data_IF_749201503089
#
_entry.id   IF_749201503089
#
_cell.length_a   1.000
_cell.length_b   1.000
_cell.length_c   1.000
_cell.angle_alpha   90.00
_cell.angle_beta   90.00
_cell.angle_gamma   90.00
#
_symmetry.space_group_name_H-M   'P 1'
#
loop_
_entity.id
_entity.type
_entity.pdbx_description
1 polymer ?
#
# COMPACT_ATOMS: atom_id res chain seq x y z
N UNK A 1 -24.25 -0.33 -4.77
CA UNK A 1 -25.12 -1.72 -4.68
C UNK A 1 -23.90 -2.51 -3.73
N UNK A 2 -24.58 -2.76 -2.35
CA UNK A 2 -23.59 -3.51 -1.13
C UNK A 2 -23.81 -5.00 -1.24
N UNK A 3 -22.67 -5.61 -1.83
CA UNK A 3 -22.33 -7.32 -1.29
C UNK A 3 -21.74 -7.27 -0.06
N UNK A 4 -22.98 -7.42 0.70
CA UNK A 4 -22.43 -8.14 2.00
C UNK A 4 -21.96 -9.03 2.03
N UNK A 5 -20.58 -9.50 2.82
CA UNK A 5 -19.62 -10.04 2.62
C UNK A 5 -20.01 -11.53 3.00
N UNK A 6 -20.29 -12.81 1.97
CA UNK A 6 -20.72 -13.96 2.60
C UNK A 6 -19.31 -14.32 3.32
N UNK A 7 -20.11 -15.49 3.99
CA UNK A 7 -18.69 -16.50 4.63
C UNK A 7 -18.04 -16.71 3.87
N UNK A 8 -18.16 -17.02 2.84
CA UNK A 8 -17.05 -17.69 1.97
C UNK A 8 -16.12 -16.75 1.18
N UNK A 9 -15.72 -15.47 1.48
CA UNK A 9 -15.49 -14.27 0.88
C UNK A 9 -14.35 -14.26 1.82
N UNK A 10 -14.68 -14.15 2.90
CA UNK A 10 -14.08 -13.85 4.65
C UNK A 10 -13.12 -15.69 4.53
N UNK A 11 -13.80 -16.79 4.42
CA UNK A 11 -12.79 -17.69 4.34
C UNK A 11 -11.72 -17.62 3.32
N UNK A 12 -11.76 -17.23 2.08
CA UNK A 12 -11.39 -17.18 1.59
C UNK A 12 -9.87 -16.04 1.70
N UNK A 13 -10.48 -15.40 2.06
CA UNK A 13 -9.68 -14.01 2.20
C UNK A 13 -8.51 -14.52 3.17
N UNK A 14 -8.87 -15.22 4.26
CA UNK A 14 -8.44 -15.61 5.79
C UNK A 14 -6.81 -17.21 4.88
N UNK A 15 -7.60 -17.76 4.25
CA UNK A 15 -6.71 -18.96 3.46
C UNK A 15 -5.43 -17.65 2.20
N UNK A 16 -5.98 -17.03 2.04
CA UNK A 16 -5.06 -16.20 1.25
C UNK A 16 -4.07 -15.19 2.08
N UNK A 17 -4.69 -15.03 3.42
CA UNK A 17 -3.91 -14.46 4.14
C UNK A 17 -2.70 -15.13 4.96
N UNK A 18 -3.39 -16.06 5.33
CA UNK A 18 -2.77 -17.60 6.00
C UNK A 18 -1.16 -17.95 4.79
N UNK A 19 -1.83 -18.10 3.61
CA UNK A 19 -0.61 -18.26 2.64
C UNK A 19 0.41 -17.43 2.54
N UNK A 20 -0.16 -15.95 2.34
CA UNK A 20 1.18 -14.50 2.68
C UNK A 20 1.92 -14.95 3.73
N UNK A 21 1.36 -15.15 4.93
CA UNK A 21 2.19 -15.03 6.07
C UNK A 21 2.69 -16.40 6.39
N UNK A 22 2.49 -17.83 5.62
CA UNK A 22 3.50 -18.73 5.58
C UNK A 22 4.83 -18.81 4.17
N UNK A 23 4.70 -17.43 3.81
CA UNK A 23 5.74 -16.56 2.83
C UNK A 23 6.25 -16.17 3.66
N UNK A 24 5.81 -14.78 4.15
CA UNK A 24 6.10 -14.18 5.33
C UNK A 24 7.16 -14.54 6.26
N UNK A 25 6.65 -15.96 6.70
CA UNK A 25 7.44 -16.53 8.09
C UNK A 25 8.47 -17.83 7.69
N UNK A 26 8.52 -18.10 6.15
CA UNK A 26 9.25 -18.45 5.39
C UNK A 26 10.53 -17.84 5.40
N UNK A 27 10.45 -16.87 5.46
CA UNK A 27 11.37 -15.82 4.47
C UNK A 27 11.29 -14.78 5.88
N UNK A 28 11.82 -14.90 6.94
CA UNK A 28 11.63 -13.78 7.78
C UNK A 28 12.37 -12.02 7.22
N UNK A 29 13.41 -12.17 6.25
CA UNK A 29 13.77 -11.09 5.60
C UNK A 29 12.55 -10.09 5.25
N UNK A 30 11.60 -11.01 4.83
CA UNK A 30 10.17 -10.00 3.96
C UNK A 30 9.61 -9.32 4.87
N UNK A 31 9.46 -9.65 6.14
CA UNK A 31 8.84 -8.73 7.24
C UNK A 31 9.62 -7.86 7.41
N UNK A 32 10.59 -7.31 7.11
CA UNK A 32 11.82 -6.24 7.23
C UNK A 32 11.20 -5.50 6.50
N UNK A 33 10.71 -5.33 5.44
CA UNK A 33 10.52 -4.26 4.53
C UNK A 33 9.42 -3.36 5.04
N UNK A 34 8.20 -4.24 5.50
CA UNK A 34 7.39 -3.18 6.33
C UNK A 34 7.41 -2.27 7.14
N UNK A 35 8.14 -2.92 7.99
CA UNK A 35 8.83 -2.50 9.39
C UNK A 35 9.29 -1.44 8.72
N UNK A 36 10.53 -1.26 8.26
CA UNK A 36 11.34 -0.26 7.87
C UNK A 36 10.58 0.92 7.10
N UNK A 37 9.62 0.30 6.41
CA UNK A 37 8.72 1.42 5.71
C UNK A 37 7.80 2.22 6.46
N UNK A 38 7.45 1.69 7.80
CA UNK A 38 7.04 2.52 8.61
C UNK A 38 7.51 3.18 9.74
N UNK A 39 8.90 3.02 10.25
CA UNK A 39 9.76 3.27 10.94
C UNK A 39 10.59 4.38 10.02
N UNK A 40 10.38 4.28 8.64
CA UNK A 40 11.05 5.26 8.18
C UNK A 40 9.97 6.47 7.77
N UNK A 41 8.62 5.88 7.69
CA UNK A 41 7.79 7.05 7.35
C UNK A 41 7.36 7.77 8.64
N UNK A 42 7.67 7.26 9.80
CA UNK A 42 7.39 7.93 10.55
C UNK A 42 8.31 8.68 11.73
N UNK A 43 9.72 8.67 10.88
CA UNK A 43 10.58 9.37 10.93
C UNK A 43 10.58 10.88 9.70
N UNK A 44 10.03 10.56 8.67
CA UNK A 44 9.64 11.33 7.71
C UNK A 44 8.34 12.06 8.53
N UNK A 45 7.59 11.75 9.15
CA UNK A 45 6.59 12.59 9.55
C UNK A 45 6.82 13.42 10.93
N UNK A 46 7.93 12.92 11.53
CA UNK A 46 9.14 13.54 12.97
C UNK A 46 9.39 14.91 11.89
N UNK A 47 10.30 14.43 11.26
CA UNK A 47 11.23 15.48 10.41
C UNK A 47 10.49 16.54 9.92
N UNK A 48 9.39 16.61 9.44
CA UNK A 48 8.27 17.42 9.07
C UNK A 48 7.47 17.89 10.55
N UNK A 49 7.34 17.33 11.48
CA UNK A 49 5.88 17.53 12.02
C UNK A 49 6.42 18.03 13.16
N UNK A 50 8.06 18.02 14.01
CA UNK A 50 8.70 18.78 14.95
C UNK A 50 8.63 20.47 14.54
N UNK A 51 9.72 20.80 13.44
CA UNK A 51 10.09 22.23 13.12
C UNK A 51 8.52 23.15 12.73
N UNK A 52 7.04 22.44 12.69
CA UNK A 52 5.98 22.79 12.44
C UNK A 52 5.67 23.18 14.01
N UNK A 53 5.44 22.50 14.69
CA UNK A 53 5.05 22.46 15.99
C UNK A 53 5.53 23.23 16.87
N UNK A 54 6.82 23.56 16.63
CA UNK A 54 8.08 24.19 17.38
C UNK A 54 7.77 26.00 16.94
N UNK A 55 6.97 25.85 15.80
CA UNK A 55 7.29 27.14 15.17
C UNK A 55 6.81 28.24 15.64
N UNK A 56 6.91 29.26 16.35
CA UNK A 56 6.31 30.41 17.07
C UNK A 56 5.29 31.24 16.12
N UNK A 57 5.62 31.28 14.94
CA UNK A 57 5.31 32.57 14.10
C UNK A 57 4.57 31.28 12.52
N UNK A 58 3.31 30.83 12.70
CA UNK A 58 2.71 30.12 11.83
C UNK A 58 2.38 31.05 10.52
N UNK A 59 2.25 32.53 10.55
CA UNK A 59 2.20 33.01 9.38
C UNK A 59 3.42 33.10 8.72
N UNK A 60 4.35 33.16 9.20
CA UNK A 60 5.63 32.66 8.21
C UNK A 60 5.73 31.97 7.78
N UNK A 61 5.41 30.70 8.07
CA UNK A 61 5.06 29.17 7.46
C UNK A 61 3.98 29.39 6.41
N UNK A 62 2.65 30.12 6.66
CA UNK A 62 1.70 30.19 5.67
C UNK A 62 1.83 30.03 4.29
N UNK A 63 2.87 30.91 3.61
CA UNK A 63 3.22 31.05 2.17
C UNK A 63 4.55 29.84 1.72
N UNK A 64 4.86 29.20 3.15
CA UNK A 64 5.58 27.79 2.67
C UNK A 64 4.63 26.51 2.57
N UNK A 65 3.46 26.45 2.85
CA UNK A 65 2.96 25.45 3.40
C UNK A 65 2.68 24.31 2.42
N UNK A 66 2.13 24.83 1.02
CA UNK A 66 1.98 24.04 -0.22
C UNK A 66 3.63 23.27 -0.62
N UNK A 67 4.75 24.35 -0.51
CA UNK A 67 5.87 23.35 -0.47
C UNK A 67 6.11 22.49 0.47
N UNK A 68 6.02 22.59 2.24
CA UNK A 68 6.13 21.92 3.36
C UNK A 68 5.43 20.91 2.80
N UNK A 69 4.20 20.45 2.65
CA UNK A 69 3.17 19.58 2.23
C UNK A 69 3.93 18.59 0.86
N UNK A 70 3.89 19.65 -0.33
CA UNK A 70 4.34 18.67 -1.66
C UNK A 70 5.58 17.47 -0.93
N UNK A 71 6.59 18.54 -0.14
CA UNK A 71 7.80 18.23 0.03
C UNK A 71 7.90 16.43 1.45
N UNK A 72 7.11 16.90 1.66
CA UNK A 72 6.53 15.36 3.06
C UNK A 72 5.71 14.44 2.34
N UNK A 73 4.94 15.02 1.18
CA UNK A 73 4.21 13.89 0.53
C UNK A 73 5.42 12.98 -0.17
N UNK A 74 6.02 13.92 -1.09
CA UNK A 74 7.24 13.39 -1.71
C UNK A 74 7.69 12.21 -0.97
N UNK A 75 8.28 12.84 0.02
CA UNK A 75 9.33 12.25 0.63
C UNK A 75 8.96 10.55 1.30
N UNK A 76 7.53 10.52 1.74
CA UNK A 76 6.89 9.55 2.34
C UNK A 76 6.62 8.73 1.40
N UNK A 77 5.71 9.37 0.13
CA UNK A 77 5.86 8.17 -0.94
C UNK A 77 7.26 7.75 -1.72
N UNK A 78 8.40 8.41 -1.81
CA UNK A 78 9.82 7.99 -1.71
C UNK A 78 10.33 6.92 -0.68
N UNK A 79 9.90 6.93 0.48
CA UNK A 79 9.97 5.63 1.40
C UNK A 79 9.00 4.31 1.20
N UNK A 80 7.96 4.54 0.80
CA UNK A 80 6.92 3.86 0.61
C UNK A 80 7.39 3.00 -0.76
N UNK A 81 7.65 3.66 -1.39
CA UNK A 81 8.17 2.99 -2.71
C UNK A 81 9.46 2.13 -2.70
N UNK A 82 9.88 2.68 -2.07
CA UNK A 82 11.65 2.45 -1.83
C UNK A 82 11.31 0.98 -1.01
N UNK A 83 10.78 0.83 -0.60
CA UNK A 83 10.67 -0.36 0.90
C UNK A 83 9.79 -1.30 0.35
N UNK A 84 8.61 -0.82 -0.96
CA UNK A 84 8.37 -1.80 -1.95
C UNK A 84 9.13 -2.27 -2.59
N UNK A 85 9.90 -1.75 -3.26
CA UNK A 85 11.10 -2.10 -4.44
C UNK A 85 12.00 -3.01 -3.76
N UNK A 86 12.22 -2.81 -2.60
CA UNK A 86 13.50 -4.04 -2.08
C UNK A 86 12.87 -5.07 -1.68
N UNK A 87 11.14 -5.29 -1.04
CA UNK A 87 10.50 -6.39 -0.87
C UNK A 87 9.93 -6.90 -2.60
N UNK A 88 10.16 -6.13 -3.09
CA UNK A 88 9.67 -6.92 -4.21
C UNK A 88 11.10 -7.80 -5.13
N UNK A 89 11.73 -7.25 -5.02
CA UNK A 89 13.19 -7.46 -5.11
C UNK A 89 13.39 -9.13 -4.70
N UNK A 90 13.14 -8.98 -2.99
CA UNK A 90 12.77 -10.17 -2.13
C UNK A 90 11.81 -11.19 -2.67
N UNK A 91 10.75 -10.65 -3.17
CA UNK A 91 9.96 -11.87 -3.27
C UNK A 91 10.42 -12.58 -4.55
N UNK A 92 10.43 -11.45 -5.26
CA UNK A 92 11.01 -12.25 -6.65
C UNK A 92 11.83 -13.21 -6.42
N UNK A 93 13.08 -13.13 -6.08
CA UNK A 93 14.18 -13.95 -5.67
C UNK A 93 13.51 -15.12 -5.13
N UNK A 94 13.19 -15.09 -3.78
CA UNK A 94 12.21 -16.07 -2.86
C UNK A 94 11.65 -16.95 -4.20
N UNK A 95 10.81 -16.80 -5.41
CA UNK A 95 9.90 -17.67 -5.99
C UNK A 95 10.72 -18.32 -6.90
N UNK A 96 11.89 -17.83 -7.26
CA UNK A 96 13.27 -18.53 -8.32
C UNK A 96 14.00 -19.04 -7.54
N UNK A 97 13.57 -19.52 -6.21
CA UNK A 97 14.45 -20.39 -5.17
C UNK A 97 16.04 -19.75 -5.12
N UNK A 98 16.13 -18.44 -5.13
CA UNK A 98 17.26 -17.64 -5.28
C UNK A 98 16.90 -17.03 -3.24
N UNK A 99 18.51 -17.26 -2.32
CA UNK A 99 17.98 -16.79 -1.22
C UNK A 99 18.00 -15.02 -1.19
N UNK A 100 17.23 -14.75 -0.82
CA UNK A 100 17.52 -13.08 -0.98
C UNK A 100 17.49 -12.37 0.73
N UNK A 101 18.33 -11.76 1.14
CA UNK A 101 18.61 -11.46 2.03
C UNK A 101 17.95 -9.60 2.04
N UNK A 102 18.10 -9.22 3.47
CA UNK A 102 17.41 -8.05 3.76
C UNK A 102 18.17 -6.50 3.11
N UNK A 103 19.94 -6.98 3.62
CA UNK A 103 20.58 -5.95 3.14
C UNK A 103 20.48 -6.25 1.56
N UNK A 104 20.89 -6.99 0.45
CA UNK A 104 20.84 -7.29 -0.50
C UNK A 104 19.15 -6.60 -1.30
N UNK A 105 17.92 -6.72 -0.81
CA UNK A 105 16.57 -5.81 -1.26
C UNK A 105 16.71 -4.08 -1.01
N UNK A 106 17.47 -4.08 -0.05
CA UNK A 106 18.04 -2.89 0.29
C UNK A 106 18.56 -2.05 -0.72
N UNK A 107 19.97 -3.06 -0.97
CA UNK A 107 20.95 -2.54 -1.86
C UNK A 107 20.79 -2.07 -3.39
N UNK A 108 19.61 -3.17 -3.85
CA UNK A 108 18.75 -3.10 -5.27
C UNK A 108 18.10 -2.12 -5.20
N UNK A 109 16.62 -1.76 -4.19
CA UNK A 109 16.62 -0.47 -4.23
C UNK A 109 17.49 0.86 -4.39
N UNK A 110 18.47 0.68 -3.41
CA UNK A 110 19.41 2.01 -3.67
C UNK A 110 19.94 2.17 -4.96
N UNK A 111 20.21 0.92 -5.69
CA UNK A 111 20.38 0.94 -7.18
C UNK A 111 19.50 1.70 -8.04
N UNK A 112 18.31 1.51 -7.49
CA UNK A 112 17.26 2.36 -8.39
C UNK A 112 16.33 3.54 -7.80
N UNK A 113 17.14 4.34 -6.90
CA UNK A 113 16.62 5.57 -6.19
C UNK A 113 16.06 6.36 -7.43
N UNK A 114 17.03 6.71 -8.59
CA UNK A 114 16.21 7.68 -9.42
C UNK A 114 15.02 7.14 -10.40
N UNK A 115 14.66 6.24 -10.50
CA UNK A 115 13.37 5.77 -10.71
C UNK A 115 12.55 5.73 -9.86
N UNK A 116 12.65 5.27 -8.46
CA UNK A 116 11.97 5.58 -7.41
C UNK A 116 11.13 7.17 -7.01
N UNK A 117 12.55 8.12 -7.12
CA UNK A 117 12.37 9.41 -7.06
C UNK A 117 11.49 9.80 -8.05
N UNK A 118 11.98 9.23 -9.49
CA UNK A 118 11.09 9.68 -10.67
C UNK A 118 9.73 9.50 -10.63
N UNK A 119 9.13 8.11 -10.41
CA UNK A 119 7.97 7.79 -10.16
C UNK A 119 6.85 8.09 -8.48
N UNK A 120 7.78 9.01 -7.72
CA UNK A 120 7.09 9.73 -6.63
C UNK A 120 6.92 10.72 -7.25
N UNK A 121 7.56 11.54 -7.73
CA UNK A 121 7.70 12.72 -9.01
C UNK A 121 6.46 12.67 -9.47
N UNK A 122 6.25 11.62 -10.25
CA UNK A 122 4.96 11.14 -11.32
C UNK A 122 3.71 11.49 -10.44
N UNK A 123 3.87 10.64 -9.45
CA UNK A 123 2.41 10.49 -8.49
C UNK A 123 1.91 12.08 -7.89
N UNK A 124 3.40 12.19 -7.20
CA UNK A 124 3.11 13.93 -6.93
C UNK A 124 2.12 15.09 -8.47
N UNK A 125 2.81 14.85 -9.41
CA UNK A 125 2.24 15.59 -10.29
C UNK A 125 1.11 14.96 -11.08
N UNK A 126 0.46 14.16 -10.84
CA UNK A 126 -1.22 13.68 -11.14
C UNK A 126 -1.81 13.80 -9.97
N UNK A 127 -1.11 13.70 -8.42
CA UNK A 127 -2.24 14.05 -7.53
C UNK A 127 -2.47 15.17 -7.38
N UNK A 128 -1.51 16.05 -7.73
CA UNK A 128 -1.83 17.70 -7.65
C UNK A 128 -2.81 17.96 -8.83
N UNK A 129 -2.75 17.82 -10.04
CA UNK A 129 -2.95 17.53 -11.19
C UNK A 129 -4.79 17.35 -11.14
N UNK A 130 -5.64 16.14 -10.39
CA UNK A 130 -6.43 15.53 -9.86
C UNK A 130 -6.90 16.83 -9.10
N UNK A 131 -6.82 17.11 -7.61
CA UNK A 131 -6.71 18.09 -6.82
C UNK A 131 -7.39 19.41 -7.69
N UNK A 132 -6.68 19.81 -8.34
CA UNK A 132 -6.92 21.23 -9.25
C UNK A 132 -7.88 20.89 -10.30
N UNK A 133 -8.09 19.73 -11.26
CA UNK A 133 -9.67 19.42 -11.67
C UNK A 133 -10.72 19.25 -11.02
N UNK A 134 -10.43 18.76 -9.75
CA UNK A 134 -11.72 18.31 -8.47
C UNK A 134 -12.30 20.20 -8.40
N UNK A 135 -11.55 21.16 -8.27
CA UNK A 135 -11.74 22.22 -7.80
C UNK A 135 -12.38 23.01 -8.72
N UNK A 136 -12.60 22.63 -10.14
CA UNK A 136 -13.32 23.00 -11.50
C UNK A 136 -15.05 22.89 -11.31
N UNK A 137 -15.36 22.43 -10.51
CA UNK A 137 -16.29 21.66 -10.27
C UNK A 137 -17.08 20.61 -10.55
N UNK A 138 -18.22 20.03 -10.56
CA UNK A 138 -19.09 18.96 -10.79
C UNK A 138 -18.53 18.00 -12.05
N UNK A 139 -17.70 18.70 -13.09
CA UNK A 139 -16.91 18.13 -14.34
C UNK A 139 -15.98 17.46 -13.69
N UNK A 140 -15.12 18.49 -13.21
CA UNK A 140 -13.62 18.49 -12.99
C UNK A 140 -13.54 17.37 -12.15
N UNK A 141 -14.51 17.54 -10.96
CA UNK A 141 -14.60 16.57 -9.94
C UNK A 141 -14.95 14.79 -10.42
N UNK A 142 -15.58 14.75 -11.29
CA UNK A 142 -15.81 13.52 -12.64
C UNK A 142 -14.23 13.20 -13.38
N UNK A 143 -13.71 14.14 -13.85
CA UNK A 143 -12.39 14.06 -14.61
C UNK A 143 -11.16 13.40 -13.81
N UNK A 144 -11.53 14.11 -12.28
CA UNK A 144 -10.28 13.90 -11.49
C UNK A 144 -10.49 12.00 -10.93
N UNK A 145 -11.71 12.14 -10.61
CA UNK A 145 -12.06 10.26 -10.68
C UNK A 145 -12.07 9.38 -11.89
N UNK A 146 -11.71 9.80 -12.56
CA UNK A 146 -11.62 9.06 -14.01
C UNK A 146 -10.39 9.17 -14.63
N UNK A 147 -9.29 9.99 -13.95
CA UNK A 147 -7.81 10.36 -14.03
C UNK A 147 -7.28 9.31 -12.74
N UNK A 148 -8.27 9.33 -11.32
CA UNK A 148 -7.68 8.10 -10.42
C UNK A 148 -7.91 6.75 -11.02
N UNK A 149 -9.04 6.41 -11.26
CA UNK A 149 -9.58 5.30 -11.69
C UNK A 149 -8.74 5.09 -12.58
N UNK A 150 -8.55 5.41 -13.61
CA UNK A 150 -7.77 4.94 -14.59
C UNK A 150 -5.82 4.64 -14.38
N UNK A 151 -5.84 5.96 -13.52
CA UNK A 151 -4.25 5.94 -13.18
C UNK A 151 -3.80 4.46 -12.17
N UNK A 152 -5.09 4.14 -11.35
CA UNK A 152 -4.98 3.17 -10.64
C UNK A 152 -4.87 1.58 -11.32
N UNK A 153 -5.48 1.44 -12.35
CA UNK A 153 -5.34 0.29 -13.38
C UNK A 153 -3.97 0.30 -14.23
N UNK A 154 -3.73 1.83 -14.73
CA UNK A 154 -2.01 1.24 -15.33
C UNK A 154 -1.41 1.42 -14.99
N UNK A 155 -1.72 2.18 -13.12
CA UNK A 155 -0.23 1.66 -12.63
C UNK A 155 -0.06 0.19 -11.63
N UNK A 156 -0.83 -0.75 -11.77
CA UNK A 156 -1.24 -1.37 -10.88
C UNK A 156 -0.06 -2.51 -10.83
N UNK A 157 0.61 -2.73 -12.28
CA UNK A 157 2.22 -3.13 -13.24
C UNK A 157 3.32 -2.51 -12.71
N UNK A 158 2.66 -1.10 -12.78
CA UNK A 158 4.45 -0.32 -13.41
C UNK A 158 5.35 -0.45 -11.72
N UNK A 159 5.00 -0.43 -10.51
CA UNK A 159 6.30 -0.29 -9.83
C UNK A 159 6.81 -1.72 -10.01
N UNK A 160 6.11 -3.35 -10.39
CA UNK A 160 6.75 -4.55 -10.88
C UNK A 160 7.88 -4.48 -12.05
N UNK A 161 7.16 -3.18 -13.01
CA UNK A 161 7.63 -3.82 -14.37
C UNK A 161 9.01 -2.57 -14.29
N UNK A 162 9.23 -1.66 -13.68
CA UNK A 162 9.91 -0.70 -13.32
C UNK A 162 11.15 -0.81 -12.84
N UNK A 163 10.97 -1.95 -11.64
CA UNK A 163 11.96 -2.27 -11.04
C UNK A 163 12.84 -4.10 -11.85
N UNK A 164 11.65 -4.51 -12.24
CA UNK A 164 11.92 -6.07 -12.33
C UNK A 164 12.53 -5.80 -13.88
N UNK A 165 12.02 -5.30 -14.75
CA UNK A 165 12.17 -4.93 -16.11
C UNK A 165 13.84 -3.85 -16.39
N UNK A 166 13.76 -3.29 -15.37
CA UNK A 166 14.58 -2.23 -15.16
C UNK A 166 14.42 -1.00 -15.83
N UNK A 167 13.50 -0.38 -16.27
CA UNK A 167 12.69 0.60 -17.15
C UNK A 167 12.17 2.28 -16.54
N UNK A 168 12.28 2.58 -17.55
CA UNK A 168 11.78 4.31 -16.60
C UNK A 168 10.75 4.28 -16.35
N UNK A 169 9.87 5.04 -15.78
CA UNK A 169 8.85 5.53 -14.76
C UNK A 169 7.79 5.12 -16.63
N UNK A 170 7.90 5.73 -17.62
CA UNK A 170 6.84 5.98 -18.10
C UNK A 170 6.89 4.92 -19.42
N UNK A 171 8.07 3.93 -19.56
CA UNK A 171 8.36 3.33 -20.50
C UNK A 171 7.33 1.86 -19.50
N UNK A 172 7.47 2.12 -17.96
CA UNK A 172 6.65 1.06 -16.97
C UNK A 172 5.05 1.53 -17.32
N UNK A 173 4.88 2.43 -17.55
CA UNK A 173 3.44 2.46 -17.57
C UNK A 173 3.23 1.85 -19.01
N UNK A 174 3.06 2.49 -19.99
CA UNK A 174 3.07 1.80 -21.37
C UNK A 174 3.19 0.27 -21.31
N UNK A 175 4.09 -0.52 -21.53
CA UNK A 175 4.02 -1.68 -20.62
C UNK A 175 3.44 -2.57 -19.69
N UNK A 176 2.59 -1.84 -18.35
CA UNK A 176 2.01 -2.52 -18.07
C UNK A 176 0.60 -1.98 -18.33
N UNK A 177 0.32 -1.17 -19.37
CA UNK A 177 -0.71 -1.17 -20.43
C UNK A 177 -1.12 -2.49 -20.74
N UNK A 178 -0.17 -2.65 -21.33
CA UNK A 178 0.59 -4.22 -23.14
C UNK A 178 0.26 -5.05 -21.74
N UNK A 179 0.85 -5.20 -20.47
CA UNK A 179 0.67 -6.26 -19.72
C UNK A 179 -1.19 -6.60 -19.53
N UNK A 180 -1.34 -5.53 -19.04
CA UNK A 180 -2.92 -5.56 -19.30
C UNK A 180 -4.11 -5.21 -19.96
N UNK A 181 -3.76 -5.13 -21.26
CA UNK A 181 -4.41 -5.29 -22.10
C UNK A 181 -4.90 -6.92 -22.86
N UNK A 182 -3.51 -7.56 -22.86
CA UNK A 182 -3.19 -9.20 -22.84
C UNK A 182 -3.77 -10.04 -22.00
N UNK A 183 -3.79 -9.69 -20.30
CA UNK A 183 -4.75 -10.37 -19.29
C UNK A 183 -5.73 -9.96 -19.18
N UNK A 184 -6.72 -8.80 -19.43
CA UNK A 184 -7.68 -8.38 -18.74
C UNK A 184 -8.74 -7.62 -19.73
N UNK A 185 -10.00 -8.46 -19.17
CA UNK A 185 -11.48 -8.49 -19.97
C UNK A 185 -12.46 -7.94 -19.22
N UNK A 186 -12.72 -7.52 -17.87
CA UNK A 186 -13.43 -7.26 -17.26
C UNK A 186 -13.33 -6.81 -15.88
N UNK A 187 -13.26 -5.36 -15.43
CA UNK A 187 -13.73 -4.99 -14.05
C UNK A 187 -12.50 -5.43 -13.10
N UNK A 188 -11.98 -4.06 -12.73
CA UNK A 188 -11.34 -4.50 -10.68
C UNK A 188 -12.20 -4.99 -10.49
N UNK A 189 -11.60 -6.04 -9.58
CA UNK A 189 -12.48 -6.15 -8.20
C UNK A 189 -11.18 -7.19 -7.42
N UNK A 190 -9.85 -6.03 -7.63
CA UNK A 190 -8.99 -6.16 -6.16
C UNK A 190 -9.13 -6.20 -5.19
N UNK A 191 -9.13 -6.41 -4.45
CA UNK A 191 -9.56 -5.51 -2.29
C UNK A 191 -11.12 -5.83 -2.10
N UNK A 192 -11.57 -6.76 -1.99
CA UNK A 192 -12.73 -7.26 -0.34
C UNK A 192 -12.47 -7.66 0.53
N UNK A 193 -11.52 -8.70 0.30
CA UNK A 193 -10.97 -9.65 1.47
C UNK A 193 -9.84 -9.23 2.49
N UNK A 194 -9.38 -8.62 1.96
CA UNK A 194 -8.44 -7.56 2.96
C UNK A 194 -8.35 -6.42 3.45
N UNK A 195 -9.26 -6.10 2.85
CA UNK A 195 -9.65 -4.66 3.17
C UNK A 195 -11.02 -4.90 4.11
N UNK A 196 -11.51 -5.65 3.93
CA UNK A 196 -12.40 -6.74 5.25
C UNK A 196 -11.69 -7.14 6.50
N UNK A 197 -10.60 -7.30 6.46
CA UNK A 197 -9.36 -7.84 7.56
C UNK A 197 -9.60 -6.43 8.18
N UNK A 198 -8.77 -5.35 7.35
CA UNK A 198 -8.43 -4.47 7.71
C UNK A 198 -9.70 -3.34 8.98
N UNK A 199 -10.91 -3.84 8.35
CA UNK A 199 -11.89 -2.76 8.46
C UNK A 199 -12.16 -3.37 9.87
N UNK A 200 -12.46 -4.74 9.95
CA UNK A 200 -12.49 -5.84 11.20
C UNK A 200 -11.42 -5.29 12.17
N UNK A 201 -9.97 -5.17 12.02
CA UNK A 201 -8.75 -4.27 13.10
C UNK A 201 -9.48 -2.96 13.30
N UNK A 202 -10.13 -2.31 12.37
CA UNK A 202 -10.29 -0.64 12.83
C UNK A 202 -10.98 -0.99 13.62
N UNK A 203 -12.25 -1.50 13.14
CA UNK A 203 -13.52 -1.06 14.34
C UNK A 203 -13.00 -2.21 15.82
N UNK A 204 -12.63 -3.50 15.99
CA UNK A 204 -12.19 -3.72 17.31
C UNK A 204 -10.92 -2.40 17.42
N UNK A 205 -10.41 -1.58 16.93
CA UNK A 205 -9.46 -0.45 18.11
C UNK A 205 -10.29 0.70 18.30
N UNK A 206 -11.13 0.72 17.52
CA UNK A 206 -11.85 1.92 17.63
C UNK A 206 -12.79 1.49 18.92
N UNK A 207 -13.38 0.09 20.10
CA UNK A 207 -13.95 -0.32 20.01
C UNK A 207 -13.40 -0.17 21.70
N UNK A 208 -11.69 -0.63 21.45
CA UNK A 208 -10.91 -0.31 22.66
C UNK A 208 -10.28 1.35 23.06
N UNK A 209 -10.00 2.19 21.99
CA UNK A 209 -10.33 3.90 22.39
C UNK A 209 -11.46 3.71 22.87
N UNK A 210 -12.74 3.22 23.18
CA UNK A 210 -14.40 3.90 23.59
C UNK A 210 -13.91 3.37 24.79
N UNK A 211 -13.41 1.68 25.09
CA UNK A 211 -12.90 1.55 26.62
C UNK A 211 -12.17 2.08 27.32
N UNK A 212 -11.00 2.57 26.94
CA UNK A 212 -10.14 3.20 27.29
C UNK A 212 -10.50 4.35 27.97
N UNK A 213 -11.34 5.52 27.19
CA UNK A 213 -12.00 6.73 27.30
C UNK A 213 -13.16 6.21 28.39
N UNK A 214 -13.65 5.23 28.56
CA UNK A 214 -15.05 5.51 29.89
C UNK A 214 -14.24 4.55 30.81
N UNK A 215 -13.32 3.81 31.19
CA UNK A 215 -12.30 3.15 32.10
C UNK A 215 -11.54 5.00 32.42
N UNK A 216 -11.37 5.50 32.17
CA UNK A 216 -10.63 6.46 32.32
C UNK A 216 -11.67 8.30 32.73
N UNK A 217 -13.12 8.06 32.68
CA UNK A 217 -14.01 8.69 32.93
C UNK A 217 -14.57 8.23 34.30
N UNK A 218 -14.22 6.77 34.73
CA UNK A 218 -14.93 6.12 35.82
C UNK A 218 -13.66 6.40 37.02
N UNK A 219 -12.46 6.35 36.20
CA UNK A 219 -10.92 6.49 37.34
C UNK A 219 -10.94 7.64 37.71
N UNK A 220 -11.19 8.73 36.90
CA UNK A 220 -11.12 10.07 37.11
C UNK A 220 -9.84 10.28 36.52
N UNK A 221 -9.34 9.80 35.76
CA UNK A 221 -7.47 9.91 35.48
C UNK A 221 -7.75 10.06 34.04
N UNK A 222 -6.58 10.40 33.60
CA UNK A 222 -6.16 10.40 32.46
C UNK A 222 -5.24 9.34 31.90
N UNK A 223 -5.05 8.73 33.01
CA UNK A 223 -3.67 7.56 32.70
C UNK A 223 -3.84 6.13 31.66
N UNK A 224 -5.61 5.85 32.15
CA UNK A 224 -6.04 4.74 31.08
C UNK A 224 -6.21 5.52 29.52
N UNK A 225 -6.68 6.51 29.19
CA UNK A 225 -6.39 6.92 27.99
C UNK A 225 -4.68 7.22 27.38
N UNK A 226 -4.07 7.52 27.83
CA UNK A 226 -2.77 7.91 27.57
C UNK A 226 -2.26 6.36 26.70
N UNK A 227 -2.14 5.05 28.02
CA UNK A 227 -1.65 3.39 28.01
C UNK A 227 -2.49 3.00 26.59
N UNK A 228 -3.52 3.73 26.88
CA UNK A 228 -4.75 2.58 26.05
C UNK A 228 -4.80 3.10 24.66
N UNK A 229 -4.37 4.56 24.62
CA UNK A 229 -4.07 5.04 23.12
C UNK A 229 -2.37 4.39 22.73
N UNK A 230 -1.57 4.51 23.66
CA UNK A 230 -0.08 4.15 23.23
C UNK A 230 -0.26 2.42 22.78
N UNK A 231 -0.90 1.78 23.21
CA UNK A 231 -0.92 -0.16 23.28
C UNK A 231 -1.54 -0.10 21.89
N UNK A 232 -2.76 0.87 21.85
CA UNK A 232 -3.67 1.39 20.42
C UNK A 232 -2.73 1.74 19.05
N UNK A 233 -1.94 2.64 19.45
CA UNK A 233 -0.88 3.25 18.26
C UNK A 233 0.11 1.99 18.00
N UNK A 234 0.47 1.53 18.92
CA UNK A 234 1.52 0.41 18.41
C UNK A 234 1.12 -1.17 17.73
N UNK A 235 -0.51 -1.47 18.22
CA UNK A 235 -1.18 -2.71 17.46
C UNK A 235 -1.49 -2.25 16.33
N UNK A 236 -2.11 -1.16 15.85
CA UNK A 236 -2.15 -0.45 14.60
C UNK A 236 -1.22 -0.35 13.75
N UNK A 237 -0.23 0.30 14.19
CA UNK A 237 0.99 0.08 13.23
C UNK A 237 1.78 -1.31 13.00
N UNK A 238 1.67 -2.01 13.79
CA UNK A 238 2.13 -3.92 13.96
C UNK A 238 0.97 -4.42 12.62
N UNK A 239 -0.14 -4.09 13.04
CA UNK A 239 -1.40 -4.87 12.00
C UNK A 239 -1.24 -4.28 10.50
N UNK A 240 -1.35 -2.76 10.50
CA UNK A 240 -1.15 -2.33 9.09
C UNK A 240 0.03 -2.81 8.42
N UNK A 241 1.42 -2.65 9.14
CA UNK A 241 2.44 -3.64 8.59
C UNK A 241 2.01 -4.75 8.21
N UNK A 242 1.95 -5.66 9.06
CA UNK A 242 1.64 -7.02 8.54
C UNK A 242 0.59 -6.68 7.03
N UNK A 243 -0.69 -6.21 7.07
CA UNK A 243 -1.37 -6.10 6.04
C UNK A 243 -1.01 -5.69 4.86
N UNK A 244 -0.07 -4.82 4.82
CA UNK A 244 0.86 -4.31 3.87
C UNK A 244 1.32 -4.92 3.28
N UNK A 245 2.20 -5.89 3.84
CA UNK A 245 3.24 -6.82 3.70
C UNK A 245 2.36 -7.69 2.97
N UNK A 246 1.10 -8.02 3.25
CA UNK A 246 0.29 -9.61 2.88
C UNK A 246 -0.65 -9.18 1.50
N UNK A 247 -0.84 -7.89 1.47
CA UNK A 247 -1.21 -7.01 0.16
C UNK A 247 -0.34 -6.85 -1.07
N UNK A 248 0.87 -6.55 -0.70
CA UNK A 248 2.63 -6.42 -1.25
C UNK A 248 2.90 -8.37 -1.83
N UNK A 249 2.30 -9.25 -1.22
CA UNK A 249 3.27 -10.41 -1.32
C UNK A 249 2.09 -10.45 -2.45
N UNK A 250 0.64 -10.41 -2.25
CA UNK A 250 -0.12 -11.11 -3.33
C UNK A 250 -0.11 -10.33 -4.69
N UNK A 251 -0.09 -8.78 -4.52
CA UNK A 251 0.55 -8.04 -5.78
C UNK A 251 1.71 -8.87 -6.18
N UNK A 252 2.64 -9.51 -5.84
CA UNK A 252 3.58 -10.31 -6.15
C UNK A 252 3.26 -11.54 -7.16
N UNK A 253 2.87 -12.42 -6.42
CA UNK A 253 1.96 -13.32 -6.62
C UNK A 253 1.34 -13.26 -8.50
N UNK A 254 0.00 -12.50 -8.34
CA UNK A 254 -0.56 -11.71 -9.01
C UNK A 254 0.13 -11.49 -10.49
N UNK A 255 1.26 -10.65 -10.20
CA UNK A 255 2.00 -10.25 -11.30
C UNK A 255 2.67 -11.15 -11.41
N UNK A 256 3.82 -11.67 -10.57
CA UNK A 256 4.40 -12.85 -11.29
C UNK A 256 3.38 -14.37 -12.65
N UNK A 257 1.82 -14.66 -11.90
CA UNK A 257 1.21 -15.13 -12.76
C UNK A 257 0.99 -14.16 -14.02
N UNK A 258 0.57 -13.16 -14.10
CA UNK A 258 0.49 -12.20 -15.02
C UNK A 258 1.56 -12.54 -16.59
N UNK A 259 2.89 -12.46 -15.95
CA UNK A 259 4.23 -12.46 -16.75
C UNK A 259 4.43 -13.88 -17.31
N UNK A 260 4.49 -15.05 -16.36
CA UNK A 260 4.93 -16.34 -16.79
C UNK A 260 3.84 -16.79 -16.99
N UNK A 261 2.92 -17.02 -16.47
CA UNK A 261 1.76 -17.33 -17.10
C UNK A 261 1.38 -19.13 -15.91
N UNK A 262 2.49 -19.05 -14.75
CA UNK A 262 2.43 -20.22 -13.87
C UNK A 262 2.12 -18.93 -12.47
N UNK A 263 1.55 -20.22 -11.97
CA UNK A 263 0.87 -19.44 -10.39
C UNK A 263 2.25 -20.68 -9.49
N UNK A 264 2.34 -19.22 -8.55
CA UNK A 264 3.75 -19.49 -7.67
C UNK A 264 2.85 -20.95 -6.57
N UNK A 265 4.12 -22.10 -6.39
CA UNK A 265 3.76 -22.78 -6.11
C UNK A 265 3.04 -22.83 -4.29
N UNK A 266 3.04 -21.80 -3.93
CA UNK A 266 2.58 -21.65 -2.38
C UNK A 266 0.91 -21.03 -2.65
N UNK A 267 0.57 -20.69 -3.70
CA UNK A 267 -0.52 -20.19 -4.02
C UNK A 267 -1.79 -21.22 -4.87
N UNK A 268 -2.98 -21.16 -4.27
CA UNK A 268 -4.02 -22.15 -5.29
C UNK A 268 -4.06 -21.19 -6.40
N UNK A 269 -4.02 -22.10 -7.25
CA UNK A 269 -4.46 -21.82 -8.97
C UNK A 269 -5.85 -20.95 -8.64
N UNK A 270 -6.75 -21.21 -8.10
CA UNK A 270 -7.86 -20.75 -8.15
C UNK A 270 -7.85 -19.15 -6.98
N UNK A 271 -7.03 -19.10 -6.18
CA UNK A 271 -6.44 -17.60 -5.81
C UNK A 271 -6.22 -16.44 -6.54
N UNK A 272 -5.44 -17.05 -7.47
CA UNK A 272 -4.60 -15.83 -8.31
C UNK A 272 -5.10 -15.81 -9.30
N UNK A 273 -5.75 -16.54 -10.15
CA UNK A 273 -6.75 -16.69 -11.48
C UNK A 273 -8.36 -16.60 -10.90
N UNK A 274 -8.80 -16.46 -9.73
CA UNK A 274 -10.13 -15.50 -9.92
C UNK A 274 -9.66 -13.83 -9.61
N UNK A 275 -8.38 -13.41 -9.36
CA UNK A 275 -8.41 -12.11 -9.53
C UNK A 275 -8.15 -11.75 -10.76
N UNK A 276 -8.47 -12.51 -11.93
CA UNK A 276 -8.72 -12.29 -13.23
C UNK A 276 -9.95 -12.31 -13.79
N UNK A 277 -10.97 -13.27 -13.38
CA UNK A 277 -12.22 -13.20 -13.55
C UNK A 277 -13.29 -12.21 -13.64
N UNK A 278 -13.85 -12.11 -15.41
CA UNK A 278 -14.83 -11.32 -15.53
C UNK A 278 -15.62 -11.64 -14.48
N UNK A 279 -16.50 -10.27 -14.20
CA UNK A 279 -17.87 -9.42 -13.59
C UNK A 279 -19.28 -11.03 -13.90
N UNK A 280 -19.61 -11.80 -13.18
CA UNK A 280 -20.72 -12.53 -13.87
C UNK A 280 -21.29 -10.95 -13.57
N UNK A 281 -21.97 -9.97 -14.22
CA UNK A 281 -23.24 -9.48 -14.26
C UNK A 281 -24.77 -10.44 -14.30
N UNK A 282 -25.13 -10.61 -12.78
CA UNK A 282 -26.23 -11.29 -13.28
C UNK A 282 -27.71 -10.60 -14.05
N UNK A 283 -27.57 -11.00 -15.39
CA UNK A 283 -28.84 -10.80 -15.98
C UNK A 283 -29.80 -10.69 -15.25
#
# INVERSE_FOLDING_TARGET
MDRSLSGGDLRRAWELARTCFQVLRSQRSLALFPVLSGALSALVGLVFAIPVSLAKNWEALAPLAPVILFLFYFTSCAVVLFSNTALLHCAHGYFRGEPCSAGEGISRALGQLDRILSWAAIGGVVGVSANWLEKRGRLGEWLASFVGGLWSVVTFFALPVMVLENVGPVQAIKRSKEILERTWGGALQVHYGLSALANLAAAVGVLWAIACVALAVHLHSYLPVIAGLSILLVLAAATAAVLSSLQQIFRAAVYHYACVNIVPAEFAEEMVVEAFRPLQLAA
#
